data_IF_055865093619
#
_entry.id   IF_055865093619
#
_cell.length_a   1.000
_cell.length_b   1.000
_cell.length_c   1.000
_cell.angle_alpha   90.00
_cell.angle_beta   90.00
_cell.angle_gamma   90.00
#
_symmetry.space_group_name_H-M   'P 1'
#
loop_
_entity.id
_entity.type
_entity.pdbx_description
1 polymer ?
#
# COMPACT_ATOMS: atom_id res chain seq x y z
N UNK A 1 -20.32 -45.84 0.82
CA UNK A 1 -20.28 -44.57 0.31
C UNK A 1 -20.34 -44.54 -0.88
N UNK A 2 -21.29 -43.28 -1.44
CA UNK A 2 -21.71 -43.04 -2.83
C UNK A 2 -20.55 -42.80 -3.54
N UNK A 3 -20.25 -42.79 -4.91
CA UNK A 3 -19.73 -42.94 -5.95
C UNK A 3 -19.07 -41.35 -6.04
N UNK A 4 -20.30 -40.66 -6.07
CA UNK A 4 -20.03 -39.48 -5.70
C UNK A 4 -19.34 -38.82 -4.55
N UNK A 5 -19.42 -39.14 -3.30
CA UNK A 5 -18.41 -39.34 -1.99
C UNK A 5 -17.43 -39.89 -2.45
N UNK A 6 -17.11 -40.65 -3.16
CA UNK A 6 -15.51 -41.11 -3.48
C UNK A 6 -14.95 -40.36 -4.76
N UNK A 7 -15.42 -40.04 -5.70
CA UNK A 7 -14.53 -38.91 -6.74
C UNK A 7 -14.62 -37.80 -5.87
N UNK A 8 -15.42 -37.27 -5.35
CA UNK A 8 -15.11 -35.84 -4.47
C UNK A 8 -14.05 -35.84 -4.39
N UNK A 9 -14.06 -37.16 -2.83
CA UNK A 9 -12.62 -36.91 -1.49
C UNK A 9 -11.29 -37.83 -2.85
N UNK A 10 -11.49 -38.56 -3.95
CA UNK A 10 -10.23 -38.60 -4.10
C UNK A 10 -9.90 -37.73 -5.47
N UNK A 11 -10.71 -36.49 -5.63
CA UNK A 11 -10.82 -35.46 -6.45
C UNK A 11 -9.07 -34.75 -6.47
N UNK A 12 -7.88 -34.36 -7.47
CA UNK A 12 -7.10 -33.93 -7.26
C UNK A 12 -7.25 -32.22 -6.46
N UNK A 13 -8.18 -32.07 -7.57
CA UNK A 13 -8.48 -30.57 -7.00
C UNK A 13 -8.60 -30.47 -5.41
N UNK A 14 -9.09 -31.41 -4.67
CA UNK A 14 -9.54 -31.50 -3.53
C UNK A 14 -8.27 -31.91 -2.39
N UNK A 15 -7.53 -33.54 -2.97
CA UNK A 15 -6.04 -33.60 -1.97
C UNK A 15 -5.05 -32.72 -2.48
N UNK A 16 -5.10 -32.18 -3.72
CA UNK A 16 -3.47 -31.34 -3.68
C UNK A 16 -2.22 -32.09 -3.65
N UNK A 17 -2.31 -33.51 -4.26
CA UNK A 17 -0.98 -34.32 -3.99
C UNK A 17 -0.65 -35.00 -5.49
N UNK A 18 -0.69 -34.21 -6.88
CA UNK A 18 -0.65 -34.82 -7.63
C UNK A 18 1.34 -34.58 -7.77
N UNK A 19 1.90 -33.98 -6.89
CA UNK A 19 3.28 -33.54 -7.09
C UNK A 19 3.65 -33.98 -6.20
N UNK A 20 5.22 -34.10 -6.47
CA UNK A 20 6.17 -34.58 -5.25
C UNK A 20 7.08 -33.57 -4.74
N UNK A 21 6.75 -33.53 -3.46
CA UNK A 21 7.54 -32.03 -2.36
C UNK A 21 9.07 -33.24 -1.21
N UNK A 22 9.15 -31.71 -0.97
CA UNK A 22 10.47 -32.35 -0.26
C UNK A 22 10.34 -31.55 1.03
N UNK A 23 11.10 -32.18 2.08
CA UNK A 23 10.85 -31.54 3.23
C UNK A 23 9.86 -32.07 4.76
N UNK A 24 9.87 -31.48 5.60
CA UNK A 24 8.62 -31.83 6.44
C UNK A 24 7.22 -31.39 5.86
N UNK A 25 7.10 -30.91 5.17
CA UNK A 25 6.13 -29.84 4.71
C UNK A 25 5.46 -31.07 3.35
N UNK A 26 6.42 -31.83 2.51
CA UNK A 26 5.93 -31.99 1.41
C UNK A 26 5.68 -30.93 0.28
N UNK A 27 6.36 -30.08 0.02
CA UNK A 27 6.23 -28.59 -0.50
C UNK A 27 6.48 -29.19 -1.74
N UNK A 28 5.37 -29.30 -3.03
CA UNK A 28 5.52 -29.31 -4.27
C UNK A 28 7.08 -29.07 -4.53
N UNK A 29 8.05 -29.56 -5.72
CA UNK A 29 8.71 -28.86 -6.61
C UNK A 29 7.90 -28.46 -7.79
N UNK A 30 8.60 -27.17 -7.88
CA UNK A 30 8.68 -26.25 -9.32
C UNK A 30 9.78 -26.90 -10.04
N UNK A 31 10.00 -27.29 -10.84
CA UNK A 31 10.88 -28.09 -11.82
C UNK A 31 11.56 -26.60 -12.64
N UNK A 32 12.84 -26.57 -12.76
CA UNK A 32 14.04 -25.82 -12.88
C UNK A 32 13.40 -25.56 -14.52
N UNK A 33 13.20 -24.56 -15.03
CA UNK A 33 12.73 -24.06 -16.42
C UNK A 33 14.42 -23.48 -16.30
N UNK A 34 14.50 -23.83 -18.33
CA UNK A 34 15.69 -23.19 -18.64
C UNK A 34 15.62 -22.12 -19.50
N UNK A 35 16.57 -21.30 -19.30
CA UNK A 35 16.67 -19.61 -20.36
C UNK A 35 17.56 -19.42 -21.06
N UNK A 36 17.71 -18.84 -22.09
CA UNK A 36 18.88 -18.05 -22.65
C UNK A 36 19.49 -17.24 -22.34
N UNK A 37 20.50 -16.62 -21.86
CA UNK A 37 20.74 -14.96 -21.27
C UNK A 37 20.09 -13.67 -22.38
N UNK A 38 19.94 -13.86 -23.87
CA UNK A 38 19.30 -13.08 -24.46
C UNK A 38 17.73 -12.81 -24.00
N UNK A 39 17.10 -13.72 -23.39
CA UNK A 39 16.00 -14.13 -23.07
C UNK A 39 15.09 -12.66 -21.99
N UNK A 40 16.08 -12.57 -21.30
CA UNK A 40 16.13 -11.74 -19.99
C UNK A 40 16.82 -10.35 -20.49
N UNK A 41 17.12 -9.53 -21.89
CA UNK A 41 17.70 -8.56 -22.49
C UNK A 41 16.15 -7.61 -22.47
N UNK A 42 16.13 -6.34 -21.61
CA UNK A 42 15.14 -5.44 -22.22
C UNK A 42 13.92 -6.28 -21.69
N UNK A 43 13.92 -7.28 -20.57
CA UNK A 43 12.49 -7.83 -20.40
C UNK A 43 11.59 -7.35 -19.85
N UNK A 44 10.35 -6.95 -19.76
CA UNK A 44 9.02 -6.91 -19.58
C UNK A 44 8.12 -7.84 -19.24
N UNK A 45 7.96 -7.50 -17.73
CA UNK A 45 6.65 -8.55 -17.17
C UNK A 45 5.01 -7.44 -17.90
N UNK A 46 4.34 -8.98 -17.71
CA UNK A 46 2.39 -8.28 -17.66
C UNK A 46 1.77 -8.89 -17.01
N UNK A 47 0.62 -7.86 -16.21
CA UNK A 47 0.23 -8.66 -14.70
C UNK A 47 -0.57 -9.26 -15.41
N UNK A 48 -0.85 -10.67 -14.65
CA UNK A 48 -2.17 -11.53 -14.74
C UNK A 48 -3.08 -11.37 -15.11
N UNK A 49 -3.70 -10.29 -14.68
CA UNK A 49 -5.03 -9.63 -14.67
C UNK A 49 -5.17 -8.50 -16.05
N UNK A 50 -3.73 -8.54 -16.48
CA UNK A 50 -3.91 -7.96 -18.29
C UNK A 50 -3.93 -8.97 -19.27
N UNK A 51 -3.90 -10.19 -18.64
CA UNK A 51 -3.38 -11.02 -20.08
C UNK A 51 -4.77 -11.79 -20.59
N UNK A 52 -4.72 -11.74 -21.93
CA UNK A 52 -6.09 -12.04 -23.06
C UNK A 52 -5.68 -13.62 -23.73
N UNK A 53 -6.45 -14.07 -24.17
CA UNK A 53 -6.59 -15.16 -24.86
C UNK A 53 -6.17 -14.67 -26.23
N UNK A 54 -6.68 -13.81 -26.72
CA UNK A 54 -6.34 -13.17 -27.99
C UNK A 54 -5.20 -11.96 -28.05
N UNK A 55 -4.28 -12.27 -27.13
CA UNK A 55 -3.81 -11.31 -27.41
C UNK A 55 -2.41 -11.70 -28.18
N UNK A 56 -1.85 -10.84 -29.24
CA UNK A 56 -0.44 -10.90 -30.16
C UNK A 56 0.35 -10.16 -29.65
N UNK A 57 0.72 -9.26 -29.47
CA UNK A 57 1.32 -8.05 -28.60
C UNK A 57 2.56 -8.33 -28.18
N UNK A 58 2.12 -9.30 -27.14
CA UNK A 58 2.67 -8.91 -25.42
C UNK A 58 3.23 -10.81 -25.54
N UNK A 59 3.12 -11.58 -25.94
CA UNK A 59 3.44 -13.35 -25.71
C UNK A 59 4.65 -13.27 -25.33
N UNK A 60 5.97 -11.89 -25.85
CA UNK A 60 7.32 -12.34 -25.73
C UNK A 60 7.60 -11.91 -23.75
N UNK A 61 6.70 -11.16 -23.54
CA UNK A 61 6.64 -11.01 -21.94
C UNK A 61 6.42 -12.17 -21.13
N UNK A 62 6.98 -11.99 -19.77
CA UNK A 62 6.63 -13.28 -18.51
C UNK A 62 5.28 -12.36 -17.70
N UNK A 63 4.23 -13.10 -17.49
CA UNK A 63 3.31 -13.20 -16.78
C UNK A 63 3.58 -13.20 -15.29
N UNK A 64 3.51 -12.28 -14.44
CA UNK A 64 3.81 -11.86 -13.51
C UNK A 64 2.70 -11.94 -12.21
N UNK A 65 2.60 -12.13 -10.86
CA UNK A 65 1.37 -12.06 -10.05
C UNK A 65 1.79 -11.03 -8.67
N UNK A 66 2.60 -10.36 -9.34
CA UNK A 66 2.74 -8.85 -8.21
C UNK A 66 1.55 -8.30 -8.15
N UNK A 67 0.49 -8.23 -8.06
CA UNK A 67 -0.66 -8.45 -7.65
C UNK A 67 -1.52 -8.82 -6.14
N UNK A 68 -3.05 -8.32 -6.57
CA UNK A 68 -3.59 -8.40 -5.33
C UNK A 68 -4.23 -10.02 -5.18
N UNK A 69 -4.01 -10.52 -4.48
CA UNK A 69 -4.26 -12.01 -4.10
C UNK A 69 -5.77 -12.20 -4.61
N UNK A 70 -6.08 -11.87 -4.75
CA UNK A 70 -8.62 -11.75 -5.36
C UNK A 70 -8.00 -11.79 -6.51
N UNK A 71 -7.54 -10.88 -7.02
CA UNK A 71 -6.99 -10.73 -8.51
C UNK A 71 -6.57 -12.25 -9.06
N UNK A 72 -6.43 -13.21 -8.73
CA UNK A 72 -5.28 -14.54 -8.99
C UNK A 72 -5.95 -15.45 -8.52
N UNK A 73 -6.85 -15.27 -7.13
CA UNK A 73 -6.76 -16.30 -6.54
C UNK A 73 -7.70 -17.64 -7.32
N UNK A 74 -8.63 -17.26 -8.85
CA UNK A 74 -8.69 -18.33 -9.17
C UNK A 74 -7.85 -19.47 -10.22
N UNK A 75 -6.30 -19.25 -10.18
CA UNK A 75 -5.13 -20.18 -10.25
C UNK A 75 -5.35 -21.23 -9.27
N UNK A 76 -5.95 -20.70 -8.21
CA UNK A 76 -5.61 -22.16 -6.39
C UNK A 76 -6.89 -22.60 -6.80
N UNK A 77 -8.38 -21.92 -7.29
CA UNK A 77 -9.78 -22.27 -7.87
C UNK A 77 -9.73 -23.10 -8.48
N UNK A 78 -9.85 -23.04 -9.70
CA UNK A 78 -9.69 -22.95 -10.82
C UNK A 78 -8.97 -23.58 -11.77
N UNK A 79 -7.42 -24.27 -11.45
CA UNK A 79 -6.30 -24.18 -11.95
C UNK A 79 -6.14 -24.29 -13.43
N UNK A 80 -7.40 -24.80 -14.26
CA UNK A 80 -7.58 -25.50 -15.94
C UNK A 80 -8.04 -23.68 -16.64
N UNK A 81 -8.56 -23.08 -16.27
CA UNK A 81 -9.17 -22.04 -16.62
C UNK A 81 -8.19 -21.06 -17.39
N UNK A 82 -7.12 -20.96 -16.78
CA UNK A 82 -6.14 -19.79 -17.61
C UNK A 82 -4.92 -20.59 -18.30
N UNK A 83 -4.84 -21.53 -18.33
CA UNK A 83 -3.74 -22.46 -18.72
C UNK A 83 -3.72 -21.86 -20.23
N UNK A 84 -4.65 -22.40 -21.25
CA UNK A 84 -4.81 -21.93 -22.64
C UNK A 84 -3.78 -20.91 -22.72
N UNK A 85 -4.53 -19.81 -22.41
CA UNK A 85 -3.79 -18.17 -22.78
C UNK A 85 -2.84 -18.07 -22.27
N UNK A 86 -1.99 -19.04 -20.72
CA UNK A 86 -1.30 -18.54 -20.21
C UNK A 86 0.55 -19.00 -20.84
N UNK A 87 0.09 -20.34 -20.97
CA UNK A 87 1.10 -20.78 -22.11
C UNK A 87 1.24 -20.23 -23.69
N UNK A 88 0.63 -19.31 -23.76
CA UNK A 88 1.52 -18.41 -25.09
C UNK A 88 1.83 -17.38 -24.37
N UNK A 89 2.64 -16.73 -23.35
CA UNK A 89 3.09 -16.27 -22.77
C UNK A 89 5.00 -17.09 -22.99
N UNK A 90 5.98 -15.73 -23.00
CA UNK A 90 7.27 -16.70 -22.84
C UNK A 90 7.52 -17.45 -21.48
N UNK A 91 6.79 -17.04 -20.53
CA UNK A 91 7.26 -17.45 -19.50
C UNK A 91 6.23 -17.06 -18.49
N UNK A 92 6.07 -17.91 -17.37
CA UNK A 92 5.06 -17.50 -15.93
C UNK A 92 5.79 -17.72 -14.29
N UNK A 93 5.83 -16.62 -13.78
CA UNK A 93 5.71 -16.59 -12.76
C UNK A 93 4.98 -17.66 -11.65
N UNK A 94 5.14 -18.05 -10.82
CA UNK A 94 4.37 -18.82 -9.64
C UNK A 94 3.48 -17.56 -8.82
N UNK A 95 2.38 -17.79 -8.35
CA UNK A 95 1.46 -17.04 -8.01
C UNK A 95 2.01 -16.78 -6.93
N UNK A 96 2.32 -15.23 -6.19
CA UNK A 96 2.76 -14.61 -5.21
C UNK A 96 1.91 -14.41 -3.99
N UNK A 97 1.33 -15.26 -3.62
CA UNK A 97 0.27 -15.44 -2.11
C UNK A 97 1.00 -14.69 -1.31
N UNK A 98 0.29 -13.68 -0.65
CA UNK A 98 0.91 -12.28 0.00
C UNK A 98 1.10 -13.21 1.43
N UNK A 99 2.17 -12.67 2.05
CA UNK A 99 3.09 -13.03 3.22
C UNK A 99 3.50 -12.19 4.33
N UNK A 100 2.73 -11.61 5.10
CA UNK A 100 2.89 -10.82 6.01
C UNK A 100 3.47 -11.16 7.44
N UNK A 101 4.24 -10.31 8.21
CA UNK A 101 5.20 -10.15 9.33
C UNK A 101 3.62 -11.06 10.59
N UNK A 102 2.83 -9.88 10.51
CA UNK A 102 1.62 -10.35 11.12
C UNK A 102 0.57 -11.71 11.25
N UNK A 103 0.72 -12.35 10.13
CA UNK A 103 0.11 -13.27 9.04
C UNK A 103 0.55 -14.60 10.20
N UNK A 104 -0.36 -15.31 10.68
CA UNK A 104 -0.19 -16.47 11.57
C UNK A 104 0.57 -17.83 10.47
N UNK A 105 1.74 -18.57 11.09
CA UNK A 105 2.51 -19.10 10.38
C UNK A 105 2.19 -20.19 9.12
N UNK A 106 0.87 -21.00 9.95
CA UNK A 106 0.03 -21.61 9.09
C UNK A 106 -0.11 -20.91 7.96
N UNK A 107 -0.57 -20.28 7.80
CA UNK A 107 -0.96 -19.07 6.49
C UNK A 107 -0.21 -18.93 5.73
N UNK A 108 1.50 -18.49 6.25
CA UNK A 108 2.43 -18.07 5.41
C UNK A 108 2.98 -19.83 4.96
N UNK A 109 2.59 -20.87 5.56
CA UNK A 109 3.06 -22.02 5.11
C UNK A 109 1.92 -22.35 4.12
N UNK A 110 0.71 -22.31 4.04
CA UNK A 110 -0.39 -22.60 2.88
C UNK A 110 -0.44 -21.71 2.23
N UNK A 111 0.34 -20.48 2.05
CA UNK A 111 0.19 -19.32 0.84
C UNK A 111 1.57 -20.15 0.30
N UNK A 112 2.62 -20.49 1.17
CA UNK A 112 3.96 -21.14 0.00
C UNK A 112 3.74 -22.58 -0.57
N UNK A 113 2.29 -23.09 -0.02
CA UNK A 113 2.22 -23.82 -0.58
C UNK A 113 1.39 -24.23 -1.89
N UNK A 114 0.35 -23.21 -1.67
CA UNK A 114 -0.40 -22.82 -2.84
C UNK A 114 0.32 -22.20 -4.32
N UNK A 115 1.69 -21.34 -4.01
CA UNK A 115 2.13 -20.74 -4.77
C UNK A 115 3.25 -22.14 -5.75
N UNK A 116 3.50 -22.86 -4.36
CA UNK A 116 4.48 -24.04 -5.70
C UNK A 116 3.73 -25.20 -5.99
N UNK A 117 2.34 -25.22 -5.37
CA UNK A 117 1.73 -26.11 -6.49
C UNK A 117 0.83 -25.64 -7.50
N UNK A 118 0.80 -24.21 -7.22
CA UNK A 118 0.24 -23.93 -8.36
C UNK A 118 1.20 -23.85 -9.85
N UNK A 119 2.82 -23.34 -9.11
CA UNK A 119 4.18 -23.43 -10.31
C UNK A 119 3.99 -24.93 -10.96
N UNK A 120 3.98 -26.14 -10.07
CA UNK A 120 4.17 -27.27 -10.51
C UNK A 120 3.04 -27.67 -11.33
N UNK A 121 1.83 -27.07 -11.08
CA UNK A 121 0.46 -27.46 -12.19
C UNK A 121 1.29 -26.76 -13.25
N UNK A 122 1.20 -25.30 -13.49
CA UNK A 122 1.81 -24.80 -14.55
C UNK A 122 2.72 -25.35 -15.53
N UNK A 123 4.04 -25.66 -14.81
CA UNK A 123 5.20 -26.63 -15.58
C UNK A 123 4.63 -27.92 -16.09
N UNK A 124 3.95 -29.25 -15.04
CA UNK A 124 3.33 -30.18 -15.44
C UNK A 124 2.15 -29.47 -16.89
N UNK A 125 1.58 -28.43 -17.08
CA UNK A 125 0.85 -28.07 -18.50
C UNK A 125 2.16 -27.08 -19.37
N UNK A 126 3.50 -28.08 -18.81
CA UNK A 126 4.63 -27.17 -20.62
C UNK A 126 4.73 -26.00 -20.29
N UNK A 127 4.30 -25.22 -19.36
CA UNK A 127 4.93 -23.82 -19.37
C UNK A 127 6.14 -23.58 -18.47
N UNK A 128 7.10 -22.59 -19.18
CA UNK A 128 8.02 -22.36 -17.96
C UNK A 128 7.50 -21.50 -17.35
N UNK A 129 8.15 -22.04 -16.10
CA UNK A 129 7.72 -21.62 -14.55
C UNK A 129 8.94 -20.94 -13.92
N UNK A 130 8.80 -19.85 -13.91
CA UNK A 130 9.89 -18.86 -12.69
C UNK A 130 9.28 -19.57 -11.42
N UNK A 131 10.35 -19.64 -10.00
CA UNK A 131 9.29 -19.55 -9.12
C UNK A 131 9.46 -18.09 -8.14
N UNK A 132 7.99 -17.40 -7.92
CA UNK A 132 8.40 -16.24 -7.05
C UNK A 132 8.38 -16.88 -5.49
N UNK A 133 9.14 -15.49 -4.91
CA UNK A 133 9.79 -15.98 -3.83
C UNK A 133 9.38 -15.22 -2.56
N UNK A 134 8.59 -15.40 -1.85
CA UNK A 134 8.28 -14.29 -0.71
C UNK A 134 8.98 -15.09 0.64
N UNK A 135 8.73 -14.16 1.83
CA UNK A 135 9.17 -14.77 2.93
C UNK A 135 8.49 -13.71 4.62
N UNK A 136 7.92 -14.07 5.53
CA UNK A 136 7.64 -13.95 6.60
C UNK A 136 8.83 -13.53 7.30
N UNK A 137 8.82 -13.42 8.25
CA UNK A 137 9.67 -13.43 9.26
C UNK A 137 10.79 -14.79 9.33
N UNK A 138 11.96 -14.62 10.14
CA UNK A 138 12.92 -15.73 10.15
C UNK A 138 12.37 -17.33 10.21
N UNK A 139 10.48 -17.40 11.15
CA UNK A 139 9.94 -18.84 10.87
C UNK A 139 9.88 -19.35 10.07
N UNK A 140 9.29 -18.32 8.71
CA UNK A 140 8.71 -19.21 8.02
C UNK A 140 10.30 -19.69 6.59
N UNK A 141 11.49 -19.92 6.80
CA UNK A 141 12.39 -20.01 6.16
C UNK A 141 12.80 -21.43 6.59
N UNK A 142 11.89 -21.95 7.47
CA UNK A 142 11.72 -23.61 7.62
C UNK A 142 11.04 -24.60 6.26
N UNK A 143 10.18 -22.90 5.93
CA UNK A 143 9.61 -24.13 4.29
C UNK A 143 9.25 -23.15 3.17
N UNK A 144 9.54 -21.45 3.02
CA UNK A 144 9.14 -20.65 2.25
C UNK A 144 10.78 -21.21 1.02
N UNK A 145 11.80 -21.11 1.41
CA UNK A 145 12.27 -22.14 0.04
C UNK A 145 12.24 -23.36 -0.30
N UNK A 146 11.40 -24.18 -0.03
CA UNK A 146 11.00 -25.74 -0.32
C UNK A 146 10.39 -25.39 -1.50
N UNK A 147 10.87 -26.50 -2.37
CA UNK A 147 10.20 -26.89 -3.29
C UNK A 147 10.87 -25.73 -5.07
N UNK A 148 11.91 -25.19 -4.52
CA UNK A 148 12.95 -24.73 -5.46
C UNK A 148 13.89 -25.26 -5.64
N UNK A 149 14.37 -25.47 -6.62
CA UNK A 149 15.53 -26.67 -7.09
C UNK A 149 16.62 -25.63 -7.18
N UNK A 150 17.96 -25.93 -6.51
CA UNK A 150 18.91 -25.37 -6.52
C UNK A 150 19.24 -24.85 -7.83
N UNK A 151 19.93 -23.82 -7.74
CA UNK A 151 20.36 -22.94 -9.38
C UNK A 151 19.38 -22.73 -10.04
N UNK A 152 17.99 -22.24 -9.85
CA UNK A 152 16.80 -21.82 -10.44
C UNK A 152 16.59 -20.63 -10.44
N UNK A 153 16.27 -20.10 -11.77
CA UNK A 153 16.00 -18.25 -11.73
C UNK A 153 14.99 -18.18 -11.01
N UNK A 154 14.27 -17.45 -10.13
CA UNK A 154 13.82 -16.81 -9.45
C UNK A 154 13.32 -15.56 -8.81
N UNK A 155 12.36 -15.31 -9.08
CA UNK A 155 11.79 -13.68 -8.85
C UNK A 155 11.46 -13.20 -7.51
N UNK A 156 11.54 -12.07 -6.97
CA UNK A 156 11.65 -11.71 -6.03
C UNK A 156 10.42 -10.06 -5.89
N UNK A 157 10.32 -9.23 -4.89
CA UNK A 157 9.49 -8.12 -5.49
C UNK A 157 10.24 -7.26 -4.51
N UNK A 158 10.75 -6.08 -4.55
CA UNK A 158 11.30 -4.81 -3.22
C UNK A 158 9.98 -3.78 -3.54
N UNK A 159 8.93 -3.84 -4.40
CA UNK A 159 8.24 -3.07 -3.80
C UNK A 159 7.13 -2.72 -2.83
N UNK A 160 6.70 -3.63 -1.98
CA UNK A 160 6.05 -3.34 -0.80
C UNK A 160 6.99 -3.01 0.07
N UNK A 161 8.40 -3.40 0.25
CA UNK A 161 9.20 -3.22 1.38
C UNK A 161 10.54 -2.13 1.05
N UNK A 162 10.20 -1.36 0.06
CA UNK A 162 10.71 0.12 -0.20
C UNK A 162 10.24 1.13 0.60
N UNK A 163 10.60 1.85 0.67
CA UNK A 163 9.72 3.18 0.64
C UNK A 163 9.26 4.08 0.36
N UNK A 164 7.96 4.25 0.71
CA UNK A 164 6.70 4.86 -0.03
C UNK A 164 5.60 5.55 0.89
N UNK A 165 5.78 6.90 0.45
CA UNK A 165 4.97 8.31 1.32
C UNK A 165 5.78 8.42 2.22
N UNK A 166 4.97 8.34 3.34
CA UNK A 166 5.55 8.49 4.85
C UNK A 166 6.15 7.46 5.50
N UNK A 167 6.17 6.37 5.11
CA UNK A 167 6.37 5.15 5.47
C UNK A 167 8.42 5.22 5.20
N UNK A 168 8.43 4.50 5.77
CA UNK A 168 10.09 4.07 5.66
C UNK A 168 10.20 2.70 5.29
N UNK A 169 11.30 2.09 4.39
CA UNK A 169 11.70 1.18 3.99
C UNK A 169 11.74 0.02 4.76
N UNK A 170 11.77 -1.36 4.50
CA UNK A 170 12.08 -2.44 5.55
C UNK A 170 13.03 -3.60 4.83
N UNK A 171 14.11 -2.66 4.52
CA UNK A 171 14.97 -3.21 4.06
C UNK A 171 15.80 -4.41 4.91
N UNK A 172 15.74 -3.67 6.17
CA UNK A 172 16.49 -5.15 6.95
C UNK A 172 15.48 -6.09 7.04
N UNK A 173 13.99 -6.19 7.01
CA UNK A 173 13.55 -7.24 6.77
C UNK A 173 13.66 -8.18 5.84
N UNK A 174 13.33 -7.26 4.49
CA UNK A 174 13.74 -7.77 3.03
C UNK A 174 15.48 -8.89 3.01
N UNK A 175 15.99 -7.89 3.51
CA UNK A 175 17.64 -8.68 3.39
C UNK A 175 17.97 -9.66 3.75
N UNK A 176 16.97 -10.03 5.40
CA UNK A 176 17.79 -11.50 5.59
C UNK A 176 17.42 -12.46 5.31
N UNK A 177 16.07 -12.46 4.33
CA UNK A 177 15.38 -13.58 3.85
C UNK A 177 16.11 -13.50 2.34
N UNK A 178 16.61 -12.91 1.80
CA UNK A 178 17.30 -12.44 0.54
C UNK A 178 18.05 -13.39 0.69
N UNK A 179 18.84 -12.88 1.59
CA UNK A 179 20.76 -13.77 2.16
C UNK A 179 20.05 -15.04 2.20
N UNK A 180 18.95 -15.32 3.05
CA UNK A 180 18.70 -17.06 3.12
C UNK A 180 18.36 -17.72 1.82
N UNK A 181 17.35 -16.71 0.83
CA UNK A 181 17.24 -17.26 -0.62
C UNK A 181 18.68 -17.72 -0.96
N UNK A 182 19.59 -16.88 -0.73
CA UNK A 182 20.64 -16.72 -1.91
C UNK A 182 21.58 -18.39 -1.22
N UNK A 183 21.56 -18.44 -0.21
CA UNK A 183 22.23 -19.57 0.47
C UNK A 183 21.52 -20.55 0.57
N UNK A 184 20.16 -21.01 0.10
CA UNK A 184 19.67 -22.02 0.19
C UNK A 184 18.99 -22.44 -1.30
N UNK A 185 18.82 -21.44 -2.11
CA UNK A 185 18.60 -21.78 -3.81
C UNK A 185 19.93 -21.70 -4.56
N UNK A 186 20.66 -20.79 -3.93
CA UNK A 186 22.26 -20.63 -5.03
C UNK A 186 21.24 -20.36 -6.43
N UNK A 187 20.70 -19.25 -6.46
CA UNK A 187 19.82 -19.02 -7.64
C UNK A 187 20.96 -18.46 -8.55
N UNK A 188 20.89 -19.10 -9.91
CA UNK A 188 21.86 -18.40 -11.20
C UNK A 188 21.28 -17.62 -11.47
N UNK A 189 20.08 -16.43 -11.39
CA UNK A 189 19.15 -15.31 -11.65
C UNK A 189 18.19 -15.23 -11.06
N UNK A 190 18.02 -13.65 -10.65
CA UNK A 190 17.03 -13.19 -9.38
C UNK A 190 16.63 -12.11 -10.72
N UNK A 191 15.51 -12.07 -10.89
CA UNK A 191 14.51 -11.04 -11.31
C UNK A 191 13.70 -10.14 -10.20
N UNK A 192 14.18 -9.10 -9.82
CA UNK A 192 13.86 -8.23 -8.75
C UNK A 192 12.97 -7.50 -9.38
N UNK A 193 11.27 -7.41 -9.42
CA UNK A 193 10.15 -6.21 -10.17
C UNK A 193 10.42 -5.00 -8.72
N UNK A 194 10.54 -4.11 -9.36
CA UNK A 194 11.14 -2.80 -8.57
C UNK A 194 12.61 -2.57 -8.40
N UNK A 195 13.00 -1.23 -7.62
CA UNK A 195 14.34 -1.34 -7.78
C UNK A 195 14.88 -1.65 -6.78
N UNK A 196 16.21 -2.48 -7.42
CA UNK A 196 16.64 -3.68 -6.00
C UNK A 196 17.49 -2.67 -4.84
N UNK A 197 17.64 -3.21 -4.07
CA UNK A 197 18.54 -2.45 -2.50
C UNK A 197 19.66 -2.50 -3.03
N UNK A 198 20.53 -1.97 -2.97
CA UNK A 198 22.14 -1.63 -3.37
C UNK A 198 22.74 -2.85 -2.64
N UNK A 199 22.31 -2.94 -1.45
CA UNK A 199 22.99 -4.36 -0.87
C UNK A 199 22.89 -5.62 -1.40
N UNK A 200 21.41 -6.17 -2.40
CA UNK A 200 21.19 -7.06 -2.88
C UNK A 200 22.83 -7.51 -4.00
N UNK A 201 23.21 -8.63 -3.62
CA UNK A 201 24.56 -9.26 -4.59
C UNK A 201 23.70 -10.96 -5.38
N UNK A 202 24.25 -10.93 -6.14
CA UNK A 202 24.37 -12.55 -7.19
C UNK A 202 23.41 -11.83 -8.67
N UNK A 203 22.95 -12.55 -9.47
CA UNK A 203 23.20 -12.40 -10.96
C UNK A 203 21.13 -11.42 -10.91
N UNK A 204 21.55 -10.52 -10.72
CA UNK A 204 19.90 -9.67 -10.56
C UNK A 204 19.90 -8.88 -11.79
N UNK A 205 18.48 -9.24 -12.03
CA UNK A 205 17.89 -8.83 -13.70
C UNK A 205 16.45 -7.68 -13.01
N UNK A 206 17.11 -6.20 -12.93
CA UNK A 206 15.82 -5.46 -12.52
C UNK A 206 14.81 -5.36 -13.48
N UNK A 207 13.59 -5.33 -12.78
CA UNK A 207 12.37 -4.88 -13.98
C UNK A 207 11.88 -3.56 -13.62
N UNK A 208 12.29 -3.10 -15.29
CA UNK A 208 11.56 -1.66 -14.92
C UNK A 208 10.05 -1.81 -14.70
N UNK A 209 9.27 -1.25 -13.52
CA UNK A 209 8.07 -1.10 -12.93
C UNK A 209 7.18 0.00 -13.74
N UNK A 210 7.48 0.57 -14.08
CA UNK A 210 6.58 1.30 -15.02
C UNK A 210 6.53 0.92 -16.32
N UNK A 211 8.17 0.74 -17.07
CA UNK A 211 7.17 -0.28 -18.38
C UNK A 211 6.84 -1.42 -18.31
N UNK A 212 6.92 -2.16 -17.50
CA UNK A 212 6.29 -3.22 -17.48
C UNK A 212 3.95 -3.18 -16.58
N UNK A 213 4.25 -2.13 -16.29
CA UNK A 213 3.02 -1.31 -15.80
C UNK A 213 1.96 -1.79 -16.84
N UNK A 214 1.19 -1.17 -16.81
CA UNK A 214 -0.23 -1.58 -17.82
C UNK A 214 -0.43 0.07 -18.56
N UNK A 215 0.17 0.91 -18.44
CA UNK A 215 0.27 2.85 -19.12
C UNK A 215 1.41 2.13 -20.18
N UNK A 216 2.26 0.97 -20.36
CA UNK A 216 3.44 0.97 -21.57
C UNK A 216 2.84 -0.33 -22.17
N UNK A 217 1.75 -0.76 -22.07
CA UNK A 217 1.09 -1.81 -22.93
C UNK A 217 0.92 -1.42 -24.32
N UNK A 218 1.30 -0.10 -25.02
CA UNK A 218 1.00 0.01 -26.39
C UNK A 218 -0.40 -0.22 -27.22
N UNK A 219 -1.42 -0.15 -26.43
CA UNK A 219 -2.40 -0.59 -26.72
C UNK A 219 -3.45 0.50 -27.34
N UNK A 220 -3.62 0.71 -28.47
CA UNK A 220 -4.76 1.70 -28.85
C UNK A 220 -5.48 1.92 -28.06
N UNK A 221 -5.72 2.71 -26.91
CA UNK A 221 -6.43 3.00 -25.89
C UNK A 221 -7.35 3.92 -26.93
N UNK A 222 -8.66 3.18 -27.48
CA UNK A 222 -9.87 3.96 -27.87
C UNK A 222 -10.32 3.70 -26.97
N UNK A 223 -11.02 4.90 -25.93
CA UNK A 223 -11.14 5.28 -24.72
C UNK A 223 -12.88 4.23 -25.29
N UNK A 224 -13.76 3.79 -24.28
CA UNK A 224 -14.98 3.02 -25.04
C UNK A 224 -15.48 4.44 -25.30
N UNK A 225 -16.43 4.46 -26.15
CA UNK A 225 -17.56 5.28 -26.85
C UNK A 225 -18.61 5.93 -25.37
N UNK A 226 -18.43 5.49 -24.59
CA UNK A 226 -19.07 5.89 -23.66
C UNK A 226 -17.96 6.39 -22.06
N UNK A 227 -16.65 6.85 -22.15
CA UNK A 227 -16.17 7.03 -21.75
C UNK A 227 -16.17 8.51 -21.32
N UNK A 228 -16.67 9.27 -22.65
CA UNK A 228 -17.09 10.55 -22.19
C UNK A 228 -18.37 10.95 -21.24
N UNK A 229 -19.56 9.84 -21.43
CA UNK A 229 -20.23 9.56 -20.31
C UNK A 229 -19.73 9.25 -18.59
N UNK A 230 -18.90 8.02 -18.78
CA UNK A 230 -18.59 7.94 -18.07
C UNK A 230 -17.45 8.49 -17.07
N UNK A 231 -16.79 9.26 -17.56
CA UNK A 231 -15.84 10.24 -17.12
C UNK A 231 -16.89 11.87 -17.15
N UNK A 232 -17.78 11.81 -17.21
CA UNK A 232 -18.49 12.96 -16.86
C UNK A 232 -18.22 14.41 -18.12
N UNK A 233 -17.69 13.46 -18.71
CA UNK A 233 -17.31 14.90 -20.05
C UNK A 233 -18.59 15.48 -20.55
N UNK A 234 -19.35 14.79 -20.89
CA UNK A 234 -20.97 14.67 -21.67
C UNK A 234 -22.09 14.08 -20.69
N UNK A 235 -23.26 14.26 -20.56
CA UNK A 235 -24.39 13.91 -19.81
C UNK A 235 -24.88 12.53 -20.68
N UNK A 236 -25.48 12.15 -19.35
CA UNK A 236 -25.90 10.77 -19.99
C UNK A 236 -26.80 10.91 -20.61
N UNK A 237 -27.12 10.17 -22.41
CA UNK A 237 -28.18 10.63 -23.12
C UNK A 237 -29.86 10.42 -22.26
N UNK A 238 -30.98 11.13 -22.60
CA UNK A 238 -32.10 10.42 -21.92
C UNK A 238 -32.63 9.71 -22.47
N UNK A 239 -33.06 8.81 -20.97
CA UNK A 239 -33.45 6.99 -21.57
C UNK A 239 -32.62 6.21 -21.68
N UNK A 240 -31.55 5.85 -21.43
CA UNK A 240 -30.30 4.93 -21.46
C UNK A 240 -30.56 4.56 -20.09
N UNK A 241 -30.58 3.25 -20.07
CA UNK A 241 -30.45 2.23 -18.79
C UNK A 241 -29.14 1.98 -18.08
N UNK A 242 -27.74 2.91 -19.09
CA UNK A 242 -26.43 2.78 -18.67
C UNK A 242 -26.24 3.57 -17.31
N UNK A 243 -26.12 1.78 -16.26
CA UNK A 243 -26.09 2.35 -14.97
C UNK A 243 -24.59 2.25 -14.73
N UNK A 244 -24.01 3.79 -14.48
CA UNK A 244 -22.45 4.39 -14.45
C UNK A 244 -22.39 3.97 -13.03
N UNK A 245 -21.96 2.86 -12.58
CA UNK A 245 -21.39 2.98 -11.36
C UNK A 245 -19.95 3.65 -11.27
N UNK A 246 -20.11 4.74 -11.11
CA UNK A 246 -19.09 6.01 -10.31
C UNK A 246 -18.44 5.27 -9.48
N UNK A 247 -16.69 4.75 -9.45
CA UNK A 247 -16.16 4.41 -8.36
C UNK A 247 -14.96 3.47 -9.25
N UNK A 248 -14.13 3.67 -9.15
CA UNK A 248 -12.63 2.69 -9.23
C UNK A 248 -13.34 1.22 -8.05
N UNK A 249 -13.31 -0.19 -8.75
CA UNK A 249 -13.34 -0.79 -8.07
C UNK A 249 -11.98 -1.15 -7.70
N UNK A 250 -11.17 -0.16 -6.97
CA UNK A 250 -10.53 -0.43 -6.11
C UNK A 250 -11.07 -1.12 -4.81
N UNK A 251 -11.36 -2.30 -4.82
CA UNK A 251 -11.70 -2.61 -3.47
C UNK A 251 -10.65 -2.61 -2.30
N UNK A 252 -10.57 -1.06 -1.43
CA UNK A 252 -10.75 -1.38 -0.22
C UNK A 252 -9.40 -1.51 0.36
N UNK A 253 -9.05 -0.60 1.08
CA UNK A 253 -8.29 -0.80 2.13
C UNK A 253 -6.57 -1.17 2.03
N UNK A 254 -5.11 -0.10 2.53
CA UNK A 254 -4.15 -0.23 2.44
C UNK A 254 -3.64 -1.38 1.91
N UNK A 255 -2.94 -1.36 0.42
CA UNK A 255 -2.09 -2.18 -0.51
C UNK A 255 -1.52 -3.37 0.44
N UNK A 256 -2.29 -4.73 0.25
CA UNK A 256 -2.49 -6.18 0.75
C UNK A 256 -2.25 -7.25 -0.48
N UNK A 257 -1.09 -6.73 -0.90
CA UNK A 257 -0.05 -7.57 -1.93
C UNK A 257 1.42 -7.90 -1.29
N UNK A 258 1.99 -8.76 -1.63
CA UNK A 258 3.16 -8.93 -1.58
C UNK A 258 3.95 -8.93 0.33
N UNK A 259 5.02 -9.17 0.55
CA UNK A 259 5.84 -9.46 1.80
C UNK A 259 5.91 -8.16 2.33
N UNK A 260 6.18 -8.06 3.65
CA UNK A 260 6.92 -6.73 4.79
C UNK A 260 5.76 -7.39 5.88
N UNK A 261 5.66 -6.15 6.61
CA UNK A 261 4.67 -5.45 7.36
C UNK A 261 3.33 -5.43 6.89
N UNK A 262 1.95 -6.01 7.11
CA UNK A 262 1.01 -5.35 6.57
C UNK A 262 0.56 -3.65 7.00
N UNK A 263 1.21 -3.13 7.45
CA UNK A 263 1.05 -1.96 7.92
C UNK A 263 1.95 -1.17 7.38
N UNK A 264 2.72 -1.87 6.50
CA UNK A 264 4.28 -0.69 5.96
C UNK A 264 4.95 -0.73 7.02
N UNK A 265 6.32 0.24 6.64
CA UNK A 265 7.58 -0.13 7.31
C UNK A 265 6.95 1.26 8.06
N UNK A 266 7.74 1.49 9.14
CA UNK A 266 7.58 2.33 10.25
C UNK A 266 7.39 4.23 9.77
N UNK A 267 6.51 4.80 10.27
CA UNK A 267 6.22 5.81 9.83
C UNK A 267 8.08 7.08 9.72
N UNK A 268 7.90 7.50 9.02
CA UNK A 268 9.11 8.94 8.74
C UNK A 268 8.38 10.18 8.36
N UNK A 269 9.00 11.40 8.49
CA UNK A 269 8.83 12.56 8.02
C UNK A 269 8.85 12.75 6.21
N UNK A 270 7.72 13.07 5.90
CA UNK A 270 7.69 13.25 4.57
C UNK A 270 8.30 15.15 3.84
N UNK A 271 7.56 15.70 4.32
CA UNK A 271 7.49 17.07 4.40
C UNK A 271 8.64 17.93 5.19
N UNK A 272 8.37 18.97 5.09
CA UNK A 272 9.43 19.86 6.59
C UNK A 272 8.80 20.06 7.73
N UNK A 273 7.46 20.21 7.73
CA UNK A 273 6.97 20.89 9.00
C UNK A 273 6.93 19.57 9.61
N UNK A 274 7.01 17.70 9.16
CA UNK A 274 6.64 16.67 9.38
C UNK A 274 8.20 16.35 10.45
N UNK A 275 8.75 17.12 10.58
CA UNK A 275 10.22 16.73 11.19
C UNK A 275 9.54 17.32 12.37
N UNK A 276 8.62 18.01 12.96
CA UNK A 276 8.34 18.50 14.18
C UNK A 276 8.00 17.11 15.27
N UNK A 277 7.88 15.99 14.52
CA UNK A 277 7.27 15.11 15.29
C UNK A 277 8.71 14.36 16.24
N UNK A 278 9.90 14.45 15.64
CA UNK A 278 11.20 13.70 15.84
C UNK A 278 12.08 14.85 16.32
N UNK A 279 12.83 14.74 17.34
CA UNK A 279 14.30 15.52 17.72
C UNK A 279 14.78 14.99 19.31
N UNK A 280 15.41 16.24 19.94
CA UNK A 280 15.86 15.44 20.92
C UNK A 280 14.91 15.20 22.26
N UNK A 281 15.17 14.55 22.99
CA UNK A 281 14.49 14.43 24.09
C UNK A 281 14.49 15.73 24.99
N UNK A 282 13.42 16.22 25.64
CA UNK A 282 12.99 17.26 26.01
C UNK A 282 12.72 18.64 24.92
N UNK A 283 13.30 18.41 23.78
CA UNK A 283 13.19 19.46 22.92
C UNK A 283 11.54 20.22 22.63
N UNK A 284 11.72 21.41 22.51
CA UNK A 284 10.31 22.24 21.81
C UNK A 284 10.69 22.34 20.48
N UNK A 285 9.75 22.17 19.38
CA UNK A 285 10.16 22.46 17.98
C UNK A 285 8.88 23.70 17.71
N UNK A 286 9.24 24.76 17.16
CA UNK A 286 8.40 25.77 16.93
C UNK A 286 7.84 25.61 15.37
N UNK A 287 6.75 25.42 14.69
CA UNK A 287 6.80 25.12 13.04
C UNK A 287 5.49 25.98 12.83
N UNK A 288 6.03 26.88 11.99
CA UNK A 288 5.06 27.58 11.04
C UNK A 288 4.42 26.98 9.79
N UNK A 289 3.27 26.84 9.96
CA UNK A 289 2.97 25.68 8.51
C UNK A 289 2.44 26.58 7.06
N UNK A 290 2.06 26.06 6.18
CA UNK A 290 1.94 26.85 4.85
C UNK A 290 0.99 27.58 5.02
N UNK A 291 -0.21 27.77 5.86
CA UNK A 291 -1.43 28.81 5.92
C UNK A 291 -1.41 30.19 7.37
N UNK A 292 0.20 29.24 7.72
CA UNK A 292 0.10 30.47 8.61
C UNK A 292 0.20 30.21 10.06
N UNK A 293 -0.45 29.25 10.17
CA UNK A 293 -0.65 28.91 12.07
C UNK A 293 0.93 28.82 12.59
N UNK A 294 0.91 28.64 13.70
CA UNK A 294 1.80 28.29 14.51
C UNK A 294 1.72 27.41 15.75
N UNK A 295 2.47 26.36 15.28
CA UNK A 295 2.53 24.97 16.48
C UNK A 295 3.75 24.47 16.82
N UNK A 296 3.83 24.46 18.03
CA UNK A 296 4.83 23.95 19.27
C UNK A 296 4.65 22.63 19.74
N UNK A 297 5.90 21.65 19.52
CA UNK A 297 5.73 20.33 19.28
C UNK A 297 6.65 19.78 20.61
N UNK A 298 6.39 19.45 21.38
CA UNK A 298 6.95 18.61 22.37
C UNK A 298 7.37 17.65 22.47
N UNK A 299 9.04 17.12 22.19
CA UNK A 299 9.92 15.94 22.52
C UNK A 299 9.99 15.09 23.56
N UNK A 300 9.13 14.40 23.85
CA UNK A 300 9.64 13.06 24.68
C UNK A 300 10.52 12.56 24.94
N UNK A 301 10.97 11.62 26.19
CA UNK A 301 12.16 10.53 26.56
C UNK A 301 12.80 9.92 25.18
N UNK A 302 12.15 9.56 24.40
CA UNK A 302 12.01 8.93 23.38
C UNK A 302 12.65 9.16 22.00
N UNK A 303 12.51 10.49 22.09
CA UNK A 303 13.48 11.66 20.81
C UNK A 303 11.86 11.37 20.18
N UNK A 304 10.76 11.36 20.35
CA UNK A 304 9.37 11.18 19.82
C UNK A 304 8.50 12.21 20.53
N UNK A 305 7.55 13.39 19.68
CA UNK A 305 6.53 14.28 20.25
C UNK A 305 5.71 13.70 20.93
N UNK A 306 4.87 13.85 22.09
CA UNK A 306 4.41 13.56 22.98
C UNK A 306 3.52 14.67 22.89
N UNK A 307 3.25 15.31 22.37
CA UNK A 307 2.13 16.56 22.53
C UNK A 307 2.26 17.53 21.71
N UNK A 308 1.50 18.35 21.49
CA UNK A 308 1.93 19.42 20.34
C UNK A 308 0.63 20.19 20.43
N UNK A 309 1.00 21.65 20.55
CA UNK A 309 0.42 22.80 20.88
C UNK A 309 -0.16 23.83 19.96
N UNK A 310 -1.25 23.86 19.52
CA UNK A 310 -1.57 24.89 18.14
C UNK A 310 -2.15 26.05 18.64
N UNK A 311 -1.14 26.91 17.90
CA UNK A 311 -2.07 28.69 18.35
C UNK A 311 -3.03 29.26 17.63
N UNK A 312 -4.42 28.26 17.30
CA UNK A 312 -4.62 28.83 16.16
C UNK A 312 -6.51 28.17 16.46
N UNK A 313 -7.62 28.34 16.12
CA UNK A 313 -9.03 27.93 16.37
C UNK A 313 -9.30 27.07 15.03
N UNK A 314 -7.93 26.88 14.65
CA UNK A 314 -8.35 25.99 13.15
C UNK A 314 -9.68 26.63 12.05
N UNK A 315 -10.27 27.74 12.34
CA UNK A 315 -11.26 28.24 11.63
C UNK A 315 -12.74 27.92 12.27
N UNK A 316 -12.53 27.51 13.54
CA UNK A 316 -13.45 26.94 14.31
C UNK A 316 -13.71 27.21 15.69
N UNK A 317 -13.71 28.46 16.08
CA UNK A 317 -13.79 28.83 17.63
C UNK A 317 -15.16 28.35 18.41
N UNK A 318 -15.96 28.06 17.68
CA UNK A 318 -17.06 27.06 18.15
C UNK A 318 -16.33 25.84 18.90
N UNK A 319 -15.01 25.12 18.86
CA UNK A 319 -14.70 24.11 19.11
C UNK A 319 -13.55 23.86 19.55
N UNK A 320 -12.64 25.25 19.23
CA UNK A 320 -11.19 24.70 19.44
C UNK A 320 -10.95 26.30 20.09
N UNK A 321 -9.88 26.24 21.84
CA UNK A 321 -9.40 27.68 22.17
C UNK A 321 -8.15 27.64 20.83
N UNK A 322 -8.04 29.42 20.80
CA UNK A 322 -6.43 29.35 20.53
C UNK A 322 -5.37 30.03 21.84
N UNK A 323 -4.88 29.20 22.58
CA UNK A 323 -3.96 28.08 21.92
C UNK A 323 -5.25 26.51 22.70
N UNK A 324 -4.62 25.88 21.89
CA UNK A 324 -5.39 23.95 22.12
C UNK A 324 -4.45 23.70 21.96
N UNK A 325 -4.32 22.21 22.75
CA UNK A 325 -3.38 21.14 22.93
C UNK A 325 -3.86 19.60 22.74
N UNK A 326 -3.06 18.72 21.92
CA UNK A 326 -3.48 17.49 21.05
C UNK A 326 -1.92 16.47 21.87
N UNK A 327 -2.49 15.57 22.34
CA UNK A 327 -1.36 14.19 23.08
C UNK A 327 -1.18 13.92 22.03
N UNK A 328 -0.24 13.43 21.68
CA UNK A 328 0.61 12.77 20.13
C UNK A 328 1.02 10.79 20.49
N UNK A 329 -0.02 10.45 20.29
CA UNK A 329 0.17 8.51 20.41
C UNK A 329 0.78 8.40 18.99
N UNK A 330 1.94 6.80 19.58
CA UNK A 330 2.55 6.09 18.53
C UNK A 330 2.37 4.92 18.56
N UNK A 331 1.67 4.33 19.82
CA UNK A 331 1.44 3.04 19.77
C UNK A 331 0.53 2.24 19.00
N UNK A 332 0.47 2.61 17.37
CA UNK A 332 -0.12 2.18 16.18
C UNK A 332 0.96 0.80 15.62
N UNK A 333 0.36 0.38 15.01
CA UNK A 333 1.15 -0.69 14.52
C UNK A 333 2.96 -0.07 13.22
N UNK A 334 2.48 0.71 12.90
CA UNK A 334 3.51 1.27 12.06
C UNK A 334 4.04 2.68 12.84
N UNK A 335 3.87 2.98 13.82
CA UNK A 335 4.76 3.90 14.69
C UNK A 335 4.19 5.31 14.03
N UNK A 336 3.35 5.59 13.62
CA UNK A 336 2.65 7.11 12.45
C UNK A 336 2.17 7.75 13.83
N UNK A 337 2.58 8.96 13.92
CA UNK A 337 1.73 9.72 14.89
C UNK A 337 0.53 10.11 14.64
N UNK A 338 -0.21 10.21 15.82
CA UNK A 338 -1.23 10.05 16.05
C UNK A 338 -2.19 11.56 17.56
N UNK A 339 -2.48 11.72 16.70
CA UNK A 339 -2.70 13.65 17.87
C UNK A 339 -4.46 12.76 17.86
N UNK A 340 -4.38 13.22 19.10
CA UNK A 340 -5.47 12.50 19.85
C UNK A 340 -6.28 13.93 20.13
N UNK A 341 -7.80 13.59 20.54
CA UNK A 341 -8.77 15.06 20.48
C UNK A 341 -8.39 16.47 21.42
N UNK A 342 -8.63 17.39 20.93
CA UNK A 342 -8.33 18.54 21.30
C UNK A 342 -8.37 18.77 22.79
N UNK A 343 -7.50 18.96 23.53
CA UNK A 343 -7.44 19.88 24.77
C UNK A 343 -7.54 21.68 24.77
N UNK A 344 -8.92 21.59 25.11
CA UNK A 344 -9.21 23.32 25.21
C UNK A 344 -9.04 24.12 26.45
N UNK A 345 -8.61 25.30 26.35
CA UNK A 345 -8.21 25.99 27.68
C UNK A 345 -8.93 27.26 27.50
N UNK A 346 -10.27 27.61 27.90
CA UNK A 346 -11.20 28.53 28.00
C UNK A 346 -11.10 29.56 28.88
N UNK A 347 -10.10 29.50 30.13
CA UNK A 347 -9.37 30.49 31.05
C UNK A 347 -8.35 30.67 30.87
N UNK A 348 -7.59 29.75 31.73
CA UNK A 348 -6.16 29.40 32.04
C UNK A 348 -5.47 28.45 31.24
N UNK A 349 -4.22 29.10 29.74
CA UNK A 349 -3.49 28.41 29.29
C UNK A 349 -2.46 27.73 30.17
N UNK A 350 -2.34 26.53 30.11
CA UNK A 350 -0.85 25.96 30.90
C UNK A 350 0.44 26.01 30.20
N UNK A 351 1.25 26.59 31.21
CA UNK A 351 2.56 26.75 30.44
C UNK A 351 3.20 25.42 29.78
N UNK A 352 3.61 25.54 28.72
CA UNK A 352 4.23 24.61 27.92
C UNK A 352 5.69 24.32 28.03
N UNK A 353 5.91 24.12 29.57
CA UNK A 353 6.76 23.95 29.68
C UNK A 353 8.27 22.75 28.89
N UNK A 354 9.29 22.67 29.30
CA UNK A 354 10.69 22.20 29.18
C UNK A 354 10.53 20.89 30.34
N UNK A 355 10.30 19.34 30.01
CA UNK A 355 10.96 18.71 30.79
C UNK A 355 12.61 18.84 31.73
N UNK A 356 12.81 19.07 33.12
CA UNK A 356 14.21 18.76 33.31
C UNK A 356 15.26 19.70 33.20
N UNK A 357 14.41 21.14 32.90
CA UNK A 357 15.95 22.05 33.15
C UNK A 357 16.86 22.27 32.23
N UNK A 358 16.73 21.44 30.80
CA UNK A 358 17.75 21.24 29.55
C UNK A 358 18.01 22.95 29.14
N UNK A 359 18.91 23.41 28.20
CA UNK A 359 18.77 24.62 27.84
C UNK A 359 17.92 24.66 26.14
N UNK A 360 17.66 26.25 26.07
CA UNK A 360 16.87 25.61 25.02
C UNK A 360 17.62 25.69 23.46
N UNK A 361 16.93 24.60 22.99
CA UNK A 361 17.23 24.12 21.36
C UNK A 361 15.76 24.64 20.83
N UNK A 362 15.81 26.13 20.28
CA UNK A 362 14.42 26.35 19.72
C UNK A 362 15.05 26.35 18.37
N UNK A 363 14.07 25.40 17.64
CA UNK A 363 14.08 24.75 16.02
C UNK A 363 13.00 25.83 15.39
N UNK A 364 13.29 26.47 14.62
CA UNK A 364 11.87 26.93 13.79
C UNK A 364 12.10 26.16 12.39
N UNK A 365 11.03 25.44 12.15
CA UNK A 365 10.63 24.96 10.98
C UNK A 365 10.05 26.04 10.05
N UNK A 366 10.85 26.37 8.94
CA UNK A 366 10.25 27.20 7.77
C UNK A 366 9.24 26.43 6.93
N UNK A 367 8.25 26.34 6.78
CA UNK A 367 7.41 25.56 5.49
C UNK A 367 7.40 26.66 4.15
N UNK A 368 7.61 25.81 3.39
CA UNK A 368 6.72 26.31 2.07
C UNK A 368 5.66 25.52 1.27
N UNK A 369 4.95 26.18 0.78
CA UNK A 369 3.68 25.27 0.13
C UNK A 369 4.37 24.88 -1.00
N UNK A 370 4.81 23.38 -0.66
CA UNK A 370 5.50 22.33 -1.80
C UNK A 370 4.62 21.84 -2.54
N UNK A 371 3.42 21.99 -2.16
CA UNK A 371 2.29 20.98 -3.12
C UNK A 371 2.28 19.25 -2.34
N UNK A 372 3.31 19.26 -1.11
CA UNK A 372 3.19 18.11 -0.49
C UNK A 372 1.79 17.46 0.36
N UNK A 373 1.62 18.62 0.70
CA UNK A 373 0.11 18.35 1.07
C UNK A 373 -1.27 18.11 0.89
N UNK A 374 -1.09 18.02 -0.72
CA UNK A 374 -2.37 17.78 -1.39
C UNK A 374 -2.36 15.64 -1.75
N UNK A 375 -3.44 15.64 -1.44
CA UNK A 375 -3.85 13.86 -1.79
C UNK A 375 -3.92 14.06 -2.96
N UNK A 376 -3.35 12.95 -3.16
CA UNK A 376 -3.29 12.19 -4.65
C UNK A 376 -4.08 11.43 -5.10
N UNK A 377 -4.48 10.39 -3.56
CA UNK A 377 -5.52 9.52 -3.59
C UNK A 377 -6.33 9.73 -2.49
N UNK A 378 -7.49 8.70 -2.79
CA UNK A 378 -8.55 8.59 -1.70
C UNK A 378 -8.08 8.29 -0.47
N UNK A 379 -6.83 7.39 -0.93
CA UNK A 379 -6.47 6.44 0.17
C UNK A 379 -5.68 7.65 1.27
N UNK A 380 -4.94 8.03 0.30
CA UNK A 380 -4.20 9.44 1.28
C UNK A 380 -5.04 10.41 2.42
N UNK A 381 -6.19 10.62 1.75
CA UNK A 381 -6.83 11.05 2.49
C UNK A 381 -7.98 10.12 3.65
N UNK A 382 -8.32 8.84 3.56
CA UNK A 382 -8.21 8.07 4.44
C UNK A 382 -7.47 7.45 5.42
N UNK A 383 -6.17 7.54 5.19
CA UNK A 383 -4.85 7.55 6.15
C UNK A 383 -4.75 8.99 6.74
N UNK A 384 -4.80 10.05 6.30
CA UNK A 384 -4.92 11.51 7.01
C UNK A 384 -6.08 11.08 8.43
N UNK A 385 -7.21 10.95 7.75
CA UNK A 385 -8.42 10.60 8.90
C UNK A 385 -8.34 9.79 9.45
N UNK A 386 -7.77 8.39 9.64
CA UNK A 386 -7.34 7.49 10.63
C UNK A 386 -6.22 7.92 11.52
N UNK A 387 -5.56 8.53 11.14
CA UNK A 387 -4.62 9.13 12.56
C UNK A 387 -4.72 10.41 12.62
N UNK A 388 -6.44 10.91 12.92
CA UNK A 388 -6.83 12.13 12.87
C UNK A 388 -6.11 13.54 12.38
N UNK A 389 -5.60 13.37 11.40
CA UNK A 389 -4.69 14.87 10.49
C UNK A 389 -5.95 15.43 10.58
N UNK A 390 -5.76 17.01 10.96
CA UNK A 390 -6.62 18.09 10.67
C UNK A 390 -6.37 18.16 9.28
N UNK A 391 -7.30 19.50 8.35
CA UNK A 391 -6.98 19.59 7.30
C UNK A 391 -7.84 20.97 6.41
N UNK A 392 -7.13 21.53 6.38
CA UNK A 392 -8.08 22.76 5.63
C UNK A 392 -7.74 23.13 4.26
N UNK A 393 -8.53 23.16 3.47
CA UNK A 393 -8.77 23.01 2.17
C UNK A 393 -9.39 23.84 1.51
N UNK A 394 -9.22 24.24 0.15
CA UNK A 394 -9.88 25.25 -0.69
C UNK A 394 -10.94 24.96 -1.84
N UNK A 395 -11.89 25.30 -1.68
CA UNK A 395 -12.64 24.67 -3.24
C UNK A 395 -13.47 26.23 -3.59
N UNK A 396 -13.40 26.69 -5.19
CA UNK A 396 -14.26 27.24 -5.49
C UNK A 396 -13.72 28.51 -5.08
N UNK A 397 -12.92 29.01 -4.14
CA UNK A 397 -12.65 29.80 -3.40
C UNK A 397 -13.73 29.92 -1.85
N UNK A 398 -13.67 28.97 -1.38
CA UNK A 398 -14.22 28.67 -0.28
C UNK A 398 -13.57 27.97 0.14
N UNK A 399 -13.25 28.01 1.51
CA UNK A 399 -12.13 27.53 2.24
C UNK A 399 -13.43 26.33 3.68
N UNK A 400 -12.63 25.18 3.85
CA UNK A 400 -13.50 23.42 4.17
C UNK A 400 -12.22 23.49 5.42
N UNK A 401 -13.06 23.16 6.44
CA UNK A 401 -12.11 22.54 7.60
C UNK A 401 -12.53 20.81 7.86
N UNK A 402 -11.67 20.22 8.74
CA UNK A 402 -11.95 19.31 9.06
C UNK A 402 -10.78 18.77 10.26
N UNK A 403 -11.44 18.61 11.13
CA UNK A 403 -10.95 18.36 12.56
C UNK A 403 -11.43 17.00 13.67
N UNK A 404 -10.98 16.76 14.61
CA UNK A 404 -11.57 15.69 15.23
C UNK A 404 -12.23 15.95 16.60
N UNK A 405 -13.06 17.02 16.78
CA UNK A 405 -13.71 17.07 18.35
C UNK A 405 -14.23 15.56 18.76
N UNK A 406 -14.14 15.82 19.71
CA UNK A 406 -14.99 14.44 20.44
C UNK A 406 -14.25 13.22 19.88
N UNK A 407 -13.32 13.02 19.34
CA UNK A 407 -12.80 11.80 18.13
C UNK A 407 -13.42 11.67 16.92
N UNK A 408 -14.06 12.43 16.97
CA UNK A 408 -14.80 12.02 15.42
C UNK A 408 -14.60 13.22 14.29
N UNK A 409 -15.01 12.36 12.79
CA UNK A 409 -14.23 13.17 11.90
C UNK A 409 -15.56 14.29 11.84
N UNK A 410 -15.22 15.30 11.69
CA UNK A 410 -15.74 16.63 11.67
C UNK A 410 -15.56 17.70 10.46
N UNK A 411 -16.95 17.67 9.41
CA UNK A 411 -15.90 18.78 8.39
C UNK A 411 -16.87 19.56 8.46
N UNK A 412 -16.82 20.63 7.77
CA UNK A 412 -17.30 22.03 7.81
C UNK A 412 -16.80 23.23 6.92
N UNK A 413 -17.50 23.96 6.16
CA UNK A 413 -17.24 25.67 5.03
C UNK A 413 -16.70 25.83 6.95
N UNK A 414 -15.58 26.57 6.69
CA UNK A 414 -14.84 27.58 7.63
C UNK A 414 -15.84 28.05 8.51
N UNK A 415 -15.66 28.99 9.55
CA UNK A 415 -16.22 29.90 9.98
C UNK A 415 -18.16 29.35 10.23
N UNK A 416 -18.29 28.59 9.64
CA UNK A 416 -20.60 28.05 9.36
C UNK A 416 -20.65 26.69 9.88
N UNK A 417 -20.37 26.44 11.06
CA UNK A 417 -20.99 25.53 12.02
C UNK A 417 -22.36 24.67 11.87
N UNK A 418 -23.26 25.76 10.88
CA UNK A 418 -24.42 25.03 10.11
C UNK A 418 -24.28 24.40 9.08
N UNK A 419 -22.92 24.26 8.71
CA UNK A 419 -23.12 23.28 7.46
C UNK A 419 -21.87 21.84 8.05
N UNK A 420 -21.95 21.72 9.60
CA UNK A 420 -21.16 20.47 9.91
C UNK A 420 -21.81 19.22 9.33
N UNK A 421 -21.11 18.22 9.26
CA UNK A 421 -21.14 16.70 9.60
C UNK A 421 -20.24 15.94 10.20
N UNK A 422 -21.07 15.45 10.93
CA UNK A 422 -19.89 14.42 11.75
C UNK A 422 -20.02 12.88 11.37
N UNK A 423 -18.99 12.36 11.00
CA UNK A 423 -18.76 11.31 10.35
C UNK A 423 -17.94 10.48 11.63
N UNK A 424 -18.50 8.96 11.50
CA UNK A 424 -17.55 8.10 12.03
C UNK A 424 -16.41 7.18 11.38
N UNK A 425 -16.71 7.37 9.59
CA UNK A 425 -15.53 7.28 9.30
C UNK A 425 -14.95 7.84 8.08
N UNK A 426 -13.96 8.07 7.49
CA UNK A 426 -13.67 8.66 6.36
C UNK A 426 -14.02 8.71 4.66
N UNK A 427 -14.96 7.17 4.81
CA UNK A 427 -15.93 6.97 3.92
C UNK A 427 -16.77 7.94 4.13
N UNK A 428 -17.42 8.37 5.36
CA UNK A 428 -18.42 8.90 5.59
C UNK A 428 -18.60 10.22 5.36
N UNK A 429 -17.11 11.05 5.74
CA UNK A 429 -16.99 12.51 5.09
C UNK A 429 -16.19 12.53 3.76
N UNK A 430 -15.91 11.50 3.00
CA UNK A 430 -16.03 11.57 1.69
C UNK A 430 -17.10 11.71 1.30
N UNK A 431 -18.66 11.56 1.48
CA UNK A 431 -19.95 11.76 1.14
C UNK A 431 -20.50 13.12 1.39
N UNK A 432 -19.35 13.90 1.84
CA UNK A 432 -19.79 15.82 2.72
C UNK A 432 -19.83 16.10 1.03
N UNK A 433 -21.35 17.29 1.00
CA UNK A 433 -21.84 17.82 -0.69
C UNK A 433 -21.27 19.19 -0.43
N UNK A 434 -19.94 19.69 -1.55
CA UNK A 434 -19.66 20.72 -1.66
C UNK A 434 -20.58 20.52 -2.94
N UNK A 435 -20.82 22.34 -3.21
CA UNK A 435 -21.25 22.96 -4.34
C UNK A 435 -22.29 21.57 -5.13
N UNK A 436 -22.98 20.85 -4.49
CA UNK A 436 -23.66 19.93 -5.26
C UNK A 436 -22.68 19.08 -6.04
N UNK A 437 -21.65 18.68 -5.46
CA UNK A 437 -20.67 17.14 -6.06
C UNK A 437 -19.58 17.01 -4.51
N UNK A 438 -19.67 15.46 -3.88
CA UNK A 438 -19.45 14.46 -3.33
C UNK A 438 -17.74 14.93 -3.07
N UNK A 439 -17.53 15.41 -2.08
CA UNK A 439 -15.83 15.55 -1.46
C UNK A 439 -14.87 14.01 -1.96
N UNK A 440 -15.23 13.33 -1.99
CA UNK A 440 -14.67 11.59 -3.07
C UNK A 440 -14.77 12.09 -4.39
N UNK A 441 -15.66 12.76 -4.82
CA UNK A 441 -15.00 13.33 -6.04
C UNK A 441 -14.41 14.31 -6.57
N UNK A 442 -13.71 15.00 -5.72
CA UNK A 442 -13.04 16.63 -5.56
C UNK A 442 -11.65 16.88 -4.60
N UNK A 443 -11.76 15.55 -3.64
CA UNK A 443 -10.57 15.71 -2.59
C UNK A 443 -9.35 15.69 -3.15
N UNK A 444 -8.86 15.44 -4.97
CA UNK A 444 -7.37 15.32 -4.90
C UNK A 444 -7.80 16.00 -6.12
N UNK A 445 -8.19 17.22 -6.33
CA UNK A 445 -7.94 18.22 -6.93
C UNK A 445 -8.18 19.71 -6.20
N UNK A 446 -8.63 19.60 -4.94
CA UNK A 446 -8.66 20.40 -3.61
C UNK A 446 -7.73 21.52 -3.39
N UNK A 447 -7.42 22.67 -3.25
CA UNK A 447 -6.06 23.17 -2.51
C UNK A 447 -6.05 22.83 -1.41
N UNK A 448 -4.87 22.10 -0.86
CA UNK A 448 -4.60 21.71 0.37
C UNK A 448 -3.75 23.05 0.92
N UNK A 449 -4.87 24.02 2.07
CA UNK A 449 -3.76 24.77 2.43
C UNK A 449 -2.96 23.92 3.75
N UNK A 450 -3.57 23.78 4.45
CA UNK A 450 -3.06 22.92 5.68
C UNK A 450 -3.49 21.38 6.09
N UNK A 451 -2.31 20.65 6.38
CA UNK A 451 -2.69 19.47 6.68
C UNK A 451 -1.85 19.23 7.77
N UNK A 452 -2.12 18.37 8.81
CA UNK A 452 -1.24 18.16 9.65
C UNK A 452 -0.14 16.82 9.97
N UNK A 453 -0.93 15.74 8.76
CA UNK A 453 0.19 14.60 9.10
C UNK A 453 -0.25 13.68 7.31
#
# INVERSE_FOLDING_TARGET
MTEENYRYRTSQLLLRNQFEGSGAWKIPAIPKAEFDEEEFRGLRLIGFDKTKLEDERHLGRIVHFFLYDYKFERVWKDPDHDIEKLRRYRAVLSPDFSMYLEMHPLMQLYNTFRNRWCGAYFASKGMRVIPTVSWGDERSFAFCFEGIPKGSTVAVSTYMVSEHGNRADQKPFFMKGYEELLRRVEPERILCYHEPFPEMRGNIVPIDYELSSWRHMDDDYTPSKYAKYICGLEPVPPGCDLVIKRGYVMRDDGCFMGMGSAYGGKWKPKKEEDKRFLGKPGEIKETRMPNGDLYATKIGEDGRAIRERHYTDHRRPDKHSAPHDHEIHWDNPNEHPDPQGHINYPNDVPEFKYFGGFTMEHTDILTGNTGENRFETINDFKECMRYHGEVEFEWKGVLYTITHPEGMINISEAWKPETEQWCATADEALEYMIDGVRLRDIITQVEVKARTI
#
